data_IF_897916322538
#
_entry.id   IF_897916322538
#
_cell.length_a   1.000
_cell.length_b   1.000
_cell.length_c   1.000
_cell.angle_alpha   90.00
_cell.angle_beta   90.00
_cell.angle_gamma   90.00
#
_symmetry.space_group_name_H-M   'P 1'
#
loop_
_entity.id
_entity.type
_entity.pdbx_description
1 polymer ?
#
# COMPACT_ATOMS: atom_id res chain seq x y z
N UNK A 1 -4.29 -7.12 -10.22
CA UNK A 1 -3.71 -7.72 -12.11
C UNK A 1 -2.23 -8.49 -11.62
N UNK A 2 -1.86 -9.80 -13.08
CA UNK A 2 -0.75 -10.06 -12.52
C UNK A 2 -0.02 -10.05 -14.02
N UNK A 3 1.07 -9.63 -14.03
CA UNK A 3 1.79 -9.56 -14.79
C UNK A 3 3.49 -10.63 -14.93
N UNK A 4 3.63 -10.75 -15.96
CA UNK A 4 4.94 -11.93 -15.87
C UNK A 4 5.89 -11.18 -16.86
N UNK A 5 7.06 -12.09 -15.66
CA UNK A 5 8.19 -11.69 -16.43
C UNK A 5 9.12 -12.92 -16.83
N UNK A 6 9.80 -12.96 -18.10
CA UNK A 6 10.42 -13.89 -18.50
C UNK A 6 11.12 -14.94 -18.06
N UNK A 7 12.03 -16.08 -18.59
CA UNK A 7 12.86 -16.77 -17.90
C UNK A 7 14.17 -16.07 -18.06
N UNK A 8 14.43 -15.38 -19.25
CA UNK A 8 15.38 -14.48 -19.92
C UNK A 8 14.70 -12.91 -20.30
N UNK A 9 15.56 -12.25 -19.35
CA UNK A 9 15.22 -10.29 -19.81
C UNK A 9 16.35 -9.99 -20.49
N UNK A 10 16.10 -9.58 -21.69
CA UNK A 10 17.40 -8.75 -22.28
C UNK A 10 16.90 -7.48 -22.04
N UNK A 11 18.17 -6.06 -22.03
CA UNK A 11 18.14 -5.04 -22.20
C UNK A 11 17.11 -4.15 -22.71
N UNK A 12 16.72 -4.82 -23.78
CA UNK A 12 15.52 -4.52 -25.22
C UNK A 12 14.34 -4.92 -25.06
N UNK A 13 14.10 -6.02 -24.20
CA UNK A 13 12.65 -6.06 -23.63
C UNK A 13 12.17 -5.05 -22.23
N UNK A 14 13.25 -4.61 -21.70
CA UNK A 14 13.07 -3.44 -20.66
C UNK A 14 11.85 -2.81 -21.00
N UNK A 15 11.64 -1.43 -22.17
CA UNK A 15 11.14 -0.69 -22.40
C UNK A 15 9.57 -1.06 -23.07
N UNK A 16 9.93 -2.50 -23.93
CA UNK A 16 8.51 -3.34 -24.28
C UNK A 16 7.64 -3.34 -23.31
N UNK A 17 8.55 -4.34 -22.43
CA UNK A 17 7.70 -4.85 -20.90
C UNK A 17 7.05 -3.46 -20.29
N UNK A 18 7.78 -2.11 -20.38
CA UNK A 18 7.07 -1.04 -19.79
C UNK A 18 5.44 -0.47 -20.35
N UNK A 19 6.27 -0.36 -21.94
CA UNK A 19 4.97 -0.25 -22.52
C UNK A 19 3.64 -1.23 -22.37
N UNK A 20 3.95 -2.57 -22.35
CA UNK A 20 2.91 -3.30 -22.07
C UNK A 20 1.90 -3.18 -20.57
N UNK A 21 2.75 -2.76 -19.82
CA UNK A 21 2.19 -2.91 -17.96
C UNK A 21 1.90 -1.64 -18.30
N UNK A 22 2.00 -0.68 -18.76
CA UNK A 22 1.45 0.79 -18.74
C UNK A 22 0.13 0.69 -19.94
N UNK A 23 -0.25 0.24 -21.02
CA UNK A 23 -0.99 -0.12 -21.59
C UNK A 23 -1.80 -1.23 -21.02
N UNK A 24 -1.42 -1.81 -19.95
CA UNK A 24 -2.66 -2.88 -19.18
C UNK A 24 -2.81 -2.15 -17.93
N UNK A 25 -2.53 -0.87 -17.69
CA UNK A 25 -3.14 -0.39 -16.47
C UNK A 25 -3.75 0.77 -16.81
N UNK A 26 -4.15 1.11 -18.38
CA UNK A 26 -4.81 2.44 -18.85
C UNK A 26 -5.85 1.97 -18.28
N UNK A 27 -6.35 2.81 -17.54
CA UNK A 27 -7.41 3.38 -16.62
C UNK A 27 -9.31 2.39 -17.11
N UNK A 28 -9.46 1.40 -17.47
CA UNK A 28 -11.30 0.62 -17.06
C UNK A 28 -11.60 1.44 -15.66
N UNK A 29 -13.04 2.75 -16.31
CA UNK A 29 -13.89 2.80 -15.37
C UNK A 29 -14.29 1.79 -14.93
N UNK A 30 -13.99 2.05 -13.36
CA UNK A 30 -14.53 1.39 -12.21
C UNK A 30 -14.10 0.77 -11.36
N UNK A 31 -12.87 -0.12 -12.02
CA UNK A 31 -11.94 -0.47 -10.83
C UNK A 31 -11.23 -0.05 -9.98
N UNK A 32 -11.60 -0.84 -8.54
CA UNK A 32 -10.92 -0.69 -7.68
C UNK A 32 -9.21 -1.12 -7.40
N UNK A 33 -8.20 -0.04 -7.52
CA UNK A 33 -6.97 -0.09 -7.94
C UNK A 33 -6.60 -1.29 -7.05
N UNK A 34 -6.00 -2.53 -6.77
CA UNK A 34 -5.49 -3.54 -6.53
C UNK A 34 -4.40 -3.97 -6.54
N UNK A 35 -3.24 -4.41 -6.19
CA UNK A 35 -2.00 -3.79 -6.59
C UNK A 35 -1.80 -5.33 -7.82
N UNK A 36 -0.46 -4.67 -8.99
CA UNK A 36 0.04 -5.35 -9.80
C UNK A 36 0.75 -6.33 -9.27
N UNK A 37 0.74 -8.03 -9.64
CA UNK A 37 1.62 -8.85 -8.76
C UNK A 37 2.18 -9.23 -10.03
N UNK A 38 3.63 -8.72 -9.88
CA UNK A 38 4.95 -9.31 -10.68
C UNK A 38 5.51 -10.30 -10.53
N UNK A 39 5.39 -11.48 -11.40
CA UNK A 39 5.40 -13.10 -11.27
C UNK A 39 6.66 -13.01 -11.90
N UNK A 40 7.72 -13.70 -10.91
CA UNK A 40 9.10 -13.64 -11.89
C UNK A 40 9.52 -14.76 -11.23
N UNK A 41 8.89 -15.76 -10.99
CA UNK A 41 9.03 -17.72 -10.81
C UNK A 41 9.72 -18.33 -12.14
N UNK A 42 9.38 -17.60 -13.59
CA UNK A 42 10.21 -18.16 -14.60
C UNK A 42 11.95 -17.96 -14.29
N UNK A 43 12.50 -16.79 -13.98
CA UNK A 43 13.84 -16.27 -13.87
C UNK A 43 14.56 -16.99 -13.13
N UNK A 44 15.25 -18.33 -13.36
CA UNK A 44 15.83 -19.36 -13.13
C UNK A 44 17.43 -18.35 -12.40
N UNK A 45 17.92 -17.71 -13.48
CA UNK A 45 19.36 -16.99 -12.76
C UNK A 45 19.22 -15.48 -13.56
N UNK A 46 18.88 -14.49 -11.87
CA UNK A 46 18.78 -13.37 -12.00
C UNK A 46 19.90 -12.69 -12.15
N UNK A 47 19.60 -11.84 -12.92
CA UNK A 47 21.08 -10.64 -13.39
C UNK A 47 20.43 -9.29 -12.92
N UNK A 48 21.83 -8.31 -13.38
CA UNK A 48 21.39 -6.85 -13.50
C UNK A 48 20.34 -6.14 -14.26
N UNK A 49 20.28 -7.13 -15.71
CA UNK A 49 18.90 -6.79 -16.39
C UNK A 49 17.52 -6.81 -15.84
N UNK A 50 17.90 -8.10 -15.36
CA UNK A 50 16.50 -8.22 -14.37
C UNK A 50 15.81 -7.17 -13.19
N UNK A 51 16.94 -7.18 -12.63
CA UNK A 51 16.78 -6.17 -11.33
C UNK A 51 16.00 -4.86 -12.30
N UNK A 52 17.19 -4.12 -13.21
CA UNK A 52 16.77 -3.63 -13.78
C UNK A 52 15.25 -3.08 -14.62
N UNK A 53 14.77 -4.21 -15.30
CA UNK A 53 13.06 -4.60 -15.60
C UNK A 53 11.64 -4.46 -14.60
N UNK A 54 12.39 -5.12 -13.52
CA UNK A 54 11.83 -4.91 -12.17
C UNK A 54 11.66 -3.58 -11.54
N UNK A 55 12.66 -3.06 -11.51
CA UNK A 55 12.33 -1.42 -10.99
C UNK A 55 11.77 -0.47 -12.16
N UNK A 56 12.33 -0.84 -13.13
CA UNK A 56 11.33 -0.06 -14.15
C UNK A 56 9.85 -0.19 -13.86
N UNK A 57 9.23 -1.69 -13.94
CA UNK A 57 8.01 -2.15 -14.06
C UNK A 57 7.46 -1.08 -12.79
N UNK A 58 8.08 -1.27 -11.74
CA UNK A 58 7.62 -1.24 -10.48
C UNK A 58 7.38 0.55 -10.10
N UNK A 59 8.37 1.45 -11.47
CA UNK A 59 8.52 2.93 -11.24
C UNK A 59 6.53 2.77 -12.79
N UNK A 60 6.96 2.42 -13.59
CA UNK A 60 5.79 2.02 -14.17
C UNK A 60 4.50 2.11 -13.69
N UNK A 61 3.78 1.29 -13.36
CA UNK A 61 3.10 1.08 -11.56
C UNK A 61 3.12 1.92 -11.12
N UNK A 62 3.88 2.54 -10.69
CA UNK A 62 3.44 3.75 -9.45
C UNK A 62 3.13 4.95 -10.41
N UNK A 63 3.97 4.94 -11.54
CA UNK A 63 3.37 6.57 -12.39
C UNK A 63 1.78 6.69 -12.95
N UNK A 64 1.25 5.41 -12.87
CA UNK A 64 0.06 4.93 -13.34
C UNK A 64 -1.39 4.71 -11.73
N UNK A 65 -0.27 5.15 -9.99
CA UNK A 65 -0.76 5.05 -9.19
C UNK A 65 -1.16 3.47 -8.65
N UNK A 66 -0.32 2.81 -9.11
CA UNK A 66 -0.77 1.63 -8.85
C UNK A 66 0.60 1.24 -8.31
N UNK A 67 0.17 0.30 -7.13
CA UNK A 67 1.89 -0.69 -6.38
C UNK A 67 2.09 -1.83 -6.87
N UNK A 68 3.51 -2.16 -7.22
CA UNK A 68 3.79 -3.43 -7.76
C UNK A 68 4.65 -4.44 -6.30
N UNK A 69 3.94 -5.52 -6.95
CA UNK A 69 4.98 -6.81 -5.83
C UNK A 69 5.53 -7.53 -6.54
N UNK A 70 6.18 -8.31 -5.80
CA UNK A 70 7.10 -9.09 -6.74
C UNK A 70 6.57 -10.58 -6.52
N UNK A 71 6.06 -11.72 -7.00
CA UNK A 71 6.20 -13.35 -6.71
C UNK A 71 6.44 -14.39 -6.87
N UNK A 72 7.04 -15.14 -6.49
CA UNK A 72 7.68 -16.24 -7.07
C UNK A 72 9.19 -16.23 -7.12
N UNK A 73 9.62 -14.70 -6.37
CA UNK A 73 11.12 -14.62 -6.45
C UNK A 73 11.89 -15.45 -5.82
N UNK A 74 13.05 -16.02 -5.89
CA UNK A 74 13.60 -17.35 -5.74
C UNK A 74 14.82 -16.62 -5.10
N UNK A 75 15.19 -17.11 -3.64
CA UNK A 75 16.71 -16.81 -3.05
C UNK A 75 17.94 -15.70 -3.16
N UNK A 76 18.19 -15.87 -4.85
CA UNK A 76 19.33 -15.15 -5.19
C UNK A 76 18.86 -14.18 -5.63
N UNK A 77 17.33 -13.84 -6.54
CA UNK A 77 16.85 -12.65 -6.86
C UNK A 77 17.08 -11.67 -5.86
N UNK A 78 16.50 -12.02 -4.45
CA UNK A 78 16.35 -11.29 -3.11
C UNK A 78 17.97 -10.70 -2.85
N UNK A 79 18.84 -11.54 -2.75
CA UNK A 79 20.60 -11.56 -2.61
C UNK A 79 21.13 -10.68 -3.76
N UNK A 80 20.26 -10.89 -4.50
CA UNK A 80 20.87 -9.47 -6.00
C UNK A 80 20.25 -8.60 -5.44
N UNK A 81 18.85 -7.99 -4.91
CA UNK A 81 18.43 -7.05 -4.77
C UNK A 81 19.03 -5.92 -3.77
N UNK A 82 19.49 -7.25 -2.71
CA UNK A 82 20.17 -6.40 -1.47
C UNK A 82 21.09 -5.81 -2.07
N UNK A 83 22.37 -6.83 -2.45
CA UNK A 83 23.26 -6.21 -2.51
C UNK A 83 23.80 -5.20 -3.60
N UNK A 84 22.70 -4.50 -4.51
CA UNK A 84 22.42 -3.66 -5.24
C UNK A 84 21.81 -2.60 -4.57
N UNK A 85 21.82 -2.84 -3.50
CA UNK A 85 21.05 -1.73 -2.62
C UNK A 85 19.34 -1.26 -2.87
N UNK A 86 18.75 -1.90 -3.55
CA UNK A 86 17.43 -1.74 -3.79
C UNK A 86 16.67 -2.69 -2.78
N UNK A 87 16.87 -3.46 -2.00
CA UNK A 87 16.08 -4.21 -0.91
C UNK A 87 14.93 -3.39 -0.95
N UNK A 88 14.95 -2.21 -0.40
CA UNK A 88 13.85 -1.11 0.44
C UNK A 88 12.92 -0.58 -0.33
N UNK A 89 13.40 -0.58 -1.67
CA UNK A 89 12.92 -0.23 -3.03
C UNK A 89 12.02 -0.96 -3.73
N UNK A 90 12.36 -2.62 -3.51
CA UNK A 90 11.63 -3.58 -4.36
C UNK A 90 10.73 -4.34 -3.38
N UNK A 91 11.21 -4.36 -2.07
CA UNK A 91 10.71 -5.73 -1.12
C UNK A 91 9.37 -4.26 -0.34
N UNK A 92 9.87 -3.20 0.13
CA UNK A 92 8.60 -2.63 0.70
C UNK A 92 7.17 -1.65 -0.47
N UNK A 93 6.71 -2.78 -0.71
CA UNK A 93 5.47 -2.33 -0.89
C UNK A 93 4.74 -0.88 -0.54
N UNK A 94 5.22 0.20 -1.14
CA UNK A 94 5.13 1.54 -0.75
C UNK A 94 4.33 1.97 0.82
N UNK A 95 4.43 1.98 2.10
CA UNK A 95 3.81 1.88 2.75
C UNK A 95 2.44 2.78 3.38
N UNK A 96 3.35 4.15 2.04
CA UNK A 96 2.10 5.27 2.34
C UNK A 96 0.34 4.89 2.26
N UNK A 97 -0.32 5.55 3.49
CA UNK A 97 -1.95 5.33 3.38
C UNK A 97 -2.48 6.37 2.16
N UNK A 98 -3.04 6.37 1.91
CA UNK A 98 -3.90 7.27 0.83
C UNK A 98 -4.38 8.10 1.49
N UNK A 99 -3.62 9.21 1.61
CA UNK A 99 -4.53 10.44 2.14
C UNK A 99 -5.45 10.86 1.99
N UNK A 100 -7.23 10.40 2.64
CA UNK A 100 -7.83 9.47 1.78
C UNK A 100 -8.93 9.61 3.42
N UNK A 101 -9.03 10.25 4.10
CA UNK A 101 -10.31 10.49 5.19
C UNK A 101 -10.31 11.96 5.64
N UNK A 102 -10.78 12.74 5.16
CA UNK A 102 -11.35 14.04 5.39
C UNK A 102 -12.28 13.30 6.59
N UNK A 103 -11.74 13.37 7.84
CA UNK A 103 -12.63 13.02 8.83
C UNK A 103 -13.33 14.87 9.14
N UNK A 104 -14.14 14.82 8.51
CA UNK A 104 -14.67 15.90 9.25
C UNK A 104 -15.74 15.82 10.11
N UNK A 105 -15.48 16.21 11.56
CA UNK A 105 -16.32 16.41 12.48
C UNK A 105 -15.78 16.85 13.69
N UNK A 106 -15.50 18.37 13.34
CA UNK A 106 -14.83 19.37 14.87
C UNK A 106 -16.47 19.74 15.21
N UNK A 107 -16.98 19.57 16.20
CA UNK A 107 -18.32 20.05 16.52
C UNK A 107 -18.48 19.56 18.30
N UNK A 108 -17.31 19.48 18.78
CA UNK A 108 -17.64 19.55 20.65
C UNK A 108 -17.81 21.01 21.27
N UNK A 109 -19.33 21.22 21.41
CA UNK A 109 -19.57 22.15 22.22
C UNK A 109 -18.56 22.90 23.44
N UNK A 110 -18.39 23.86 23.43
CA UNK A 110 -17.71 24.60 25.03
C UNK A 110 -18.22 24.52 26.31
N UNK A 111 -17.47 25.16 27.29
CA UNK A 111 -18.12 24.87 28.88
C UNK A 111 -19.47 25.00 29.34
N UNK A 112 -19.37 23.89 29.76
CA UNK A 112 -20.21 24.12 31.27
C UNK A 112 -20.12 25.81 31.98
N UNK A 113 -20.87 26.19 32.86
CA UNK A 113 -21.01 27.21 33.59
C UNK A 113 -21.54 26.29 35.24
N UNK A 114 -20.55 26.73 36.25
CA UNK A 114 -20.72 26.57 37.37
C UNK A 114 -21.58 27.50 38.32
N UNK A 115 -22.85 26.78 38.92
CA UNK A 115 -23.66 27.74 39.49
C UNK A 115 -24.25 26.47 40.64
N UNK A 116 -23.63 26.39 41.55
CA UNK A 116 -24.02 26.69 43.14
C UNK A 116 -25.27 26.75 44.07
N UNK A 117 -25.62 25.85 44.91
CA UNK A 117 -27.21 25.06 45.04
C UNK A 117 -26.43 24.02 46.18
N UNK A 118 -26.26 24.61 47.72
CA UNK A 118 -26.25 23.63 48.93
C UNK A 118 -27.23 22.23 48.80
N UNK A 119 -26.67 21.35 50.05
CA UNK A 119 -27.64 19.80 50.19
C UNK A 119 -28.70 20.09 51.34
N UNK A 120 -29.75 19.26 51.51
CA UNK A 120 -30.40 19.08 52.71
C UNK A 120 -31.14 17.60 52.61
N UNK A 121 -31.10 16.80 53.41
CA UNK A 121 -31.66 15.75 53.47
C UNK A 121 -32.87 15.68 54.36
N UNK A 122 -33.80 15.12 54.79
CA UNK A 122 -34.70 14.36 55.43
C UNK A 122 -36.03 13.38 54.72
N UNK A 123 -36.20 12.44 55.00
CA UNK A 123 -36.88 11.14 54.41
C UNK A 123 -37.74 10.90 56.14
N UNK A 124 -39.13 11.41 56.35
CA UNK A 124 -39.97 10.83 57.15
C UNK A 124 -40.67 9.58 57.37
N UNK A 125 -39.84 9.04 58.18
CA UNK A 125 -40.52 7.29 58.57
C UNK A 125 -41.30 7.64 59.56
N UNK A 126 -42.69 7.53 59.40
CA UNK A 126 -43.25 6.92 60.57
C UNK A 126 -43.70 5.75 60.78
N UNK A 127 -44.68 5.27 61.91
CA UNK A 127 -44.37 4.16 63.23
C UNK A 127 -44.37 3.19 63.11
N UNK A 128 -44.26 2.46 64.04
CA UNK A 128 -44.22 0.99 64.25
C UNK A 128 -45.01 1.05 65.59
N UNK A 129 -46.42 0.77 65.54
CA UNK A 129 -47.31 -0.17 66.76
C UNK A 129 -47.18 -1.24 66.77
#
# INVERSE_FOLDING_TARGET
>A
MRFRLGATVTRADVPVLCADLAAALHPCAGDPAGPVLCDVSAVVAPDLVTVEAIARLRLTARRHGRRLEITGAGHDLWRLIALVGLGRVLAEGDPRPRAGSDQQAIAQGGPQPTAEGDPQPVAEGGPQA
#
